data_IF_944421388633
#
_entry.id   IF_944421388633
#
_cell.length_a   1.000
_cell.length_b   1.000
_cell.length_c   1.000
_cell.angle_alpha   90.00
_cell.angle_beta   90.00
_cell.angle_gamma   90.00
#
_symmetry.space_group_name_H-M   'P 1'
#
loop_
_entity.id
_entity.type
_entity.pdbx_description
1 polymer ?
#
# COMPACT_ATOMS: atom_id res chain seq x y z
N UNK A 1 -2.47 8.22 3.92
CA UNK A 1 -2.14 6.69 3.86
C UNK A 1 -3.08 5.55 4.50
N UNK A 2 -2.57 4.23 4.26
CA UNK A 2 -3.54 3.68 4.35
C UNK A 2 -3.07 2.09 4.66
N UNK A 3 -4.00 0.88 5.10
CA UNK A 3 -3.39 -0.40 4.82
C UNK A 3 -3.84 -1.03 3.86
N UNK A 4 -2.49 -2.04 3.26
CA UNK A 4 -3.08 -3.04 2.03
C UNK A 4 -3.82 -4.16 2.52
N UNK A 5 -4.74 -5.01 2.02
CA UNK A 5 -5.40 -6.27 2.38
C UNK A 5 -4.96 -6.80 0.74
N UNK A 6 -4.84 -8.63 1.51
CA UNK A 6 -4.55 -9.02 0.44
C UNK A 6 -4.07 -11.10 0.70
N UNK A 7 -4.12 -11.79 -0.35
CA UNK A 7 -3.57 -13.17 -0.40
C UNK A 7 -2.04 -12.76 -1.19
N UNK A 8 -1.43 -14.18 -0.58
CA UNK A 8 -0.37 -14.47 -0.85
C UNK A 8 -0.92 -15.74 -2.39
N UNK A 9 -0.52 -15.28 -3.79
CA UNK A 9 -1.10 -16.39 -4.51
C UNK A 9 0.19 -17.02 -5.17
N UNK A 10 0.12 -17.62 -6.15
CA UNK A 10 0.58 -18.89 -6.68
C UNK A 10 2.05 -18.40 -7.45
N UNK A 11 3.24 -18.91 -7.58
CA UNK A 11 4.34 -18.63 -7.67
C UNK A 11 5.10 -17.12 -7.54
N UNK A 12 4.88 -16.99 -5.64
CA UNK A 12 5.07 -15.76 -4.88
C UNK A 12 4.54 -14.56 -5.28
N UNK A 13 3.26 -14.02 -6.21
CA UNK A 13 2.52 -13.16 -6.30
C UNK A 13 1.90 -12.97 -5.18
N UNK A 14 2.04 -11.82 -5.00
CA UNK A 14 1.38 -11.21 -3.81
C UNK A 14 0.20 -9.99 -4.54
N UNK A 15 -1.03 -10.46 -4.22
CA UNK A 15 -2.09 -9.79 -4.95
C UNK A 15 -2.95 -8.58 -3.66
N UNK A 16 -3.08 -7.55 -3.87
CA UNK A 16 -4.18 -6.24 -3.35
C UNK A 16 -5.43 -6.35 -3.86
N UNK A 17 -5.96 -6.71 -2.80
CA UNK A 17 -7.53 -6.95 -2.83
C UNK A 17 -8.40 -6.04 -2.08
N UNK A 18 -8.16 -5.43 -1.27
CA UNK A 18 -8.68 -4.43 -0.64
C UNK A 18 -7.74 -3.48 0.08
N UNK A 19 -8.25 -2.04 0.57
CA UNK A 19 -7.47 -1.19 1.77
C UNK A 19 -8.37 -0.39 1.92
N UNK A 20 -7.63 0.05 3.44
CA UNK A 20 -8.76 0.93 4.09
C UNK A 20 -7.71 2.30 4.58
N UNK A 21 -7.91 3.59 4.08
CA UNK A 21 -7.13 5.02 4.52
C UNK A 21 -7.36 4.58 6.03
N UNK A 22 -5.93 5.42 6.74
CA UNK A 22 -5.96 5.35 8.11
C UNK A 22 -5.49 7.08 8.61
N UNK A 23 -6.14 7.76 9.66
CA UNK A 23 -5.56 9.27 9.54
C UNK A 23 -4.23 9.09 10.06
N UNK A 24 -3.61 10.04 9.05
CA UNK A 24 -2.09 10.34 9.67
C UNK A 24 -1.60 11.96 9.13
N UNK A 25 -0.83 12.57 10.31
CA UNK A 25 -0.46 13.75 10.16
C UNK A 25 0.87 13.77 10.32
N UNK A 26 1.70 14.67 9.83
CA UNK A 26 2.64 15.10 10.20
C UNK A 26 3.25 17.07 10.05
N UNK A 27 3.90 16.95 11.33
CA UNK A 27 4.39 18.28 11.78
C UNK A 27 5.16 19.08 10.32
N UNK A 28 4.24 19.94 9.63
CA UNK A 28 5.25 20.73 8.49
C UNK A 28 6.80 21.70 9.22
N UNK A 29 6.65 21.76 10.57
CA UNK A 29 7.46 22.34 11.02
C UNK A 29 8.99 21.43 11.34
N UNK A 30 8.28 20.17 11.66
CA UNK A 30 8.99 19.00 12.40
C UNK A 30 8.89 17.58 11.59
N UNK A 31 9.56 17.69 10.41
CA UNK A 31 9.36 16.38 9.76
C UNK A 31 9.30 15.54 10.43
N UNK A 32 10.35 14.97 11.33
CA UNK A 32 10.45 13.94 12.17
C UNK A 32 9.41 13.61 13.05
N UNK A 33 8.32 14.67 13.66
CA UNK A 33 7.24 14.35 14.28
C UNK A 33 5.99 14.04 13.13
N UNK A 34 5.28 13.10 13.28
CA UNK A 34 4.36 12.74 13.13
C UNK A 34 3.45 11.83 13.80
N UNK A 35 1.85 11.80 13.36
CA UNK A 35 0.60 10.71 14.18
C UNK A 35 0.29 10.29 13.39
N UNK A 36 -0.14 8.59 13.95
CA UNK A 36 -0.53 7.63 13.22
C UNK A 36 -1.46 7.17 14.42
N UNK A 37 -2.93 7.26 13.54
CA UNK A 37 -4.04 7.04 14.49
C UNK A 37 -4.36 5.54 14.99
N UNK A 38 -3.89 4.21 15.47
CA UNK A 38 -3.55 3.06 15.84
C UNK A 38 -4.94 3.12 16.14
N UNK A 39 -5.63 3.48 16.86
CA UNK A 39 -6.85 2.82 17.31
C UNK A 39 -8.10 2.85 16.33
N UNK A 40 -8.32 3.68 15.26
CA UNK A 40 -8.63 3.84 14.16
C UNK A 40 -8.49 2.63 13.33
N UNK A 41 -6.95 2.01 13.00
CA UNK A 41 -6.25 1.21 12.63
C UNK A 41 -7.09 0.18 12.67
N UNK A 42 -6.56 -0.57 14.54
CA UNK A 42 -7.80 -1.53 14.71
C UNK A 42 -8.67 -1.68 14.49
N UNK A 43 -9.73 -0.70 14.70
CA UNK A 43 -11.05 -0.77 14.61
C UNK A 43 -11.13 -1.40 13.46
N UNK A 44 -10.52 -0.90 12.02
CA UNK A 44 -10.33 -0.97 11.31
C UNK A 44 -10.37 -2.56 10.06
N UNK A 45 -9.25 -2.83 10.99
CA UNK A 45 -8.52 -4.22 10.81
C UNK A 45 -9.63 -5.07 11.13
N UNK A 46 -10.22 -5.28 12.40
CA UNK A 46 -11.13 -6.10 12.80
C UNK A 46 -12.15 -6.09 12.36
N UNK A 47 -12.93 -5.24 11.89
CA UNK A 47 -14.04 -4.90 10.82
C UNK A 47 -14.01 -5.52 9.53
N UNK A 48 -12.54 -5.43 9.10
CA UNK A 48 -11.99 -6.03 7.71
C UNK A 48 -12.20 -7.67 7.97
N UNK A 49 -11.66 -7.97 8.96
CA UNK A 49 -11.55 -9.53 8.90
C UNK A 49 -12.87 -10.32 9.16
N UNK A 50 -14.10 -9.27 9.85
CA UNK A 50 -15.13 -9.91 9.85
C UNK A 50 -15.60 -10.30 8.54
N UNK A 51 -15.53 -9.43 7.98
CA UNK A 51 -16.10 -8.78 6.33
C UNK A 51 -15.39 -10.24 5.30
N UNK A 52 -14.52 -10.33 5.69
CA UNK A 52 -13.64 -11.62 5.14
C UNK A 52 -12.57 -11.62 5.54
N UNK A 53 -12.38 -12.72 5.80
CA UNK A 53 -11.08 -13.33 6.55
C UNK A 53 -9.82 -13.90 6.50
N UNK A 54 -10.17 -14.37 4.72
CA UNK A 54 -8.99 -14.50 3.77
C UNK A 54 -8.09 -13.22 3.83
N UNK A 55 -8.63 -12.28 3.64
CA UNK A 55 -7.84 -10.98 3.26
C UNK A 55 -6.80 -10.51 4.83
N UNK A 56 -5.44 -10.24 4.47
CA UNK A 56 -4.75 -10.01 5.55
C UNK A 56 -3.81 -9.11 5.49
N UNK A 57 -3.49 -8.40 6.17
CA UNK A 57 -2.83 -7.03 5.97
C UNK A 57 -1.83 -7.34 5.68
N UNK A 58 -0.87 -7.42 3.94
CA UNK A 58 -0.12 -7.47 3.52
C UNK A 58 0.96 -5.98 3.03
N UNK A 59 0.37 -5.20 3.98
CA UNK A 59 1.79 -3.63 3.82
C UNK A 59 0.64 -2.68 3.36
N UNK A 60 1.19 -1.49 3.13
CA UNK A 60 0.75 -0.12 3.84
C UNK A 60 1.24 0.95 2.52
N UNK A 61 0.52 1.82 2.21
CA UNK A 61 0.40 3.07 0.94
C UNK A 61 0.47 4.33 1.39
N UNK A 62 1.56 5.21 1.01
CA UNK A 62 0.85 6.33 0.13
C UNK A 62 0.91 7.06 -0.69
N UNK A 63 0.48 8.49 -0.64
CA UNK A 63 -0.13 9.69 -1.86
C UNK A 63 1.50 10.29 -2.04
N UNK A 64 2.11 10.09 -1.45
CA UNK A 64 3.75 11.33 -1.06
C UNK A 64 4.46 10.90 -2.54
N UNK A 65 4.71 12.18 -3.06
CA UNK A 65 5.50 11.73 -4.31
C UNK A 65 6.70 10.97 -3.77
N UNK A 66 7.18 10.60 -3.01
CA UNK A 66 8.14 10.17 -3.47
C UNK A 66 8.28 9.62 -1.63
N UNK A 67 9.20 8.09 -1.60
CA UNK A 67 9.49 7.75 0.16
C UNK A 67 10.14 8.72 0.95
N UNK A 68 9.80 9.06 2.14
CA UNK A 68 10.01 9.87 2.66
C UNK A 68 10.81 9.12 4.10
N UNK A 69 12.06 10.14 4.51
CA UNK A 69 12.31 9.57 5.86
C UNK A 69 11.96 8.91 7.42
N UNK A 70 10.61 9.66 7.29
CA UNK A 70 9.57 8.17 8.02
C UNK A 70 9.05 7.25 7.90
N UNK A 71 9.31 7.01 6.18
CA UNK A 71 8.49 5.62 5.84
C UNK A 71 8.96 4.43 6.63
N UNK A 72 10.47 4.67 6.83
CA UNK A 72 10.83 3.07 7.06
C UNK A 72 10.13 3.17 8.94
N UNK A 73 10.26 4.19 9.55
CA UNK A 73 9.40 4.01 10.64
C UNK A 73 7.55 3.45 10.88
N UNK A 74 7.26 3.78 9.84
CA UNK A 74 5.83 3.38 9.09
C UNK A 74 6.07 2.03 9.13
N UNK A 75 6.54 1.62 7.67
CA UNK A 75 6.51 0.08 7.58
C UNK A 75 6.95 -0.67 9.31
N UNK A 76 7.32 -0.31 10.02
CA UNK A 76 7.83 -0.69 11.57
C UNK A 76 6.57 -1.26 11.95
N UNK A 77 5.43 0.18 12.05
CA UNK A 77 4.23 -0.57 12.65
C UNK A 77 3.48 -1.33 11.51
N UNK A 78 3.10 -1.95 10.60
CA UNK A 78 3.34 -3.12 9.30
C UNK A 78 3.74 -3.83 9.60
N UNK A 79 5.24 -4.03 10.13
CA UNK A 79 5.67 -5.28 10.01
C UNK A 79 5.19 -6.00 11.40
N UNK A 80 4.35 -5.58 12.63
CA UNK A 80 3.83 -6.63 13.15
C UNK A 80 2.61 -7.23 12.65
N UNK A 81 1.79 -6.60 11.90
CA UNK A 81 0.75 -7.52 11.31
C UNK A 81 1.41 -8.73 10.16
N UNK A 82 2.91 -7.95 9.76
CA UNK A 82 3.31 -9.16 8.32
C UNK A 82 4.96 -8.51 8.03
N UNK A 83 5.77 -9.60 8.41
CA UNK A 83 7.07 -9.96 8.83
C UNK A 83 7.90 -9.16 7.45
N UNK A 84 7.12 -9.05 6.45
CA UNK A 84 7.40 -8.04 4.58
C UNK A 84 6.24 -7.41 4.39
N UNK A 85 6.13 -6.42 4.82
CA UNK A 85 4.75 -5.77 4.13
C UNK A 85 5.42 -4.95 3.11
N UNK A 86 4.66 -5.05 1.97
CA UNK A 86 4.86 -4.34 0.91
C UNK A 86 4.22 -2.73 1.03
N UNK A 87 5.47 -1.96 0.58
CA UNK A 87 4.62 -0.43 0.38
C UNK A 87 4.96 -0.22 -0.78
N UNK A 88 3.59 0.57 -0.84
CA UNK A 88 3.22 1.19 -2.55
C UNK A 88 2.74 2.92 -2.28
N UNK A 89 3.39 3.02 -3.16
CA UNK A 89 3.46 4.48 -3.40
C UNK A 89 2.36 5.00 -4.81
N UNK A 90 1.34 5.46 -4.41
CA UNK A 90 0.39 5.98 -5.09
C UNK A 90 0.29 7.27 -5.67
N UNK A 91 0.58 7.56 -6.88
CA UNK A 91 0.60 9.32 -7.45
C UNK A 91 -0.78 9.75 -7.72
N UNK A 92 -0.90 10.93 -7.06
CA UNK A 92 -2.65 11.18 -7.36
C UNK A 92 -2.27 12.26 -8.54
N UNK A 93 -3.01 12.54 -8.90
CA UNK A 93 -3.48 13.67 -9.64
C UNK A 93 -2.44 14.55 -11.38
N UNK A 94 -1.33 13.43 -11.63
CA UNK A 94 -0.76 13.20 -12.91
C UNK A 94 -1.47 12.54 -13.71
N UNK A 95 -1.85 13.34 -14.66
CA UNK A 95 -2.80 12.24 -15.68
C UNK A 95 -2.14 11.63 -16.57
N UNK A 96 -1.23 12.61 -17.35
CA UNK A 96 -0.18 12.01 -18.33
C UNK A 96 1.01 10.72 -18.13
N UNK A 97 0.95 10.30 -17.24
CA UNK A 97 1.92 9.71 -16.75
C UNK A 97 1.31 8.16 -17.86
N UNK A 98 2.40 7.46 -18.67
CA UNK A 98 3.03 6.24 -19.38
C UNK A 98 3.19 5.54 -18.58
N UNK A 99 2.18 4.17 -17.62
CA UNK A 99 2.73 3.49 -17.18
C UNK A 99 1.30 3.33 -15.80
N UNK A 100 1.49 2.65 -15.24
CA UNK A 100 0.90 2.34 -13.68
C UNK A 100 1.31 3.45 -12.82
N UNK A 101 0.33 4.30 -12.21
CA UNK A 101 0.68 5.07 -10.91
C UNK A 101 1.37 5.16 -9.72
N UNK A 102 1.54 3.75 -9.39
CA UNK A 102 1.99 3.00 -8.53
C UNK A 102 3.13 2.39 -8.72
N UNK A 103 4.18 2.58 -7.76
CA UNK A 103 5.08 1.76 -7.78
C UNK A 103 5.34 1.29 -5.95
N UNK A 104 6.08 -0.21 -6.08
CA UNK A 104 5.85 -0.66 -4.81
C UNK A 104 7.51 -1.31 -4.59
N UNK A 105 7.51 -1.33 -3.16
CA UNK A 105 8.84 -1.67 -2.43
C UNK A 105 8.36 -2.41 -1.39
N UNK A 106 9.97 -3.04 -0.97
CA UNK A 106 10.10 -4.32 -0.22
C UNK A 106 11.14 -3.24 0.73
N UNK A 107 11.35 -3.75 1.82
CA UNK A 107 12.44 -3.50 2.81
C UNK A 107 13.34 -4.56 2.67
N UNK A 108 14.84 -4.44 2.60
CA UNK A 108 15.98 -5.18 2.61
C UNK A 108 16.67 -4.74 3.87
N UNK A 109 16.96 -5.94 4.64
CA UNK A 109 18.23 -5.59 5.46
C UNK A 109 19.42 -5.84 5.32
N UNK A 110 20.25 -4.77 5.36
CA UNK A 110 21.67 -4.47 5.33
C UNK A 110 22.73 -4.70 6.41
N UNK A 111 23.78 -5.03 6.44
CA UNK A 111 24.63 -4.83 7.78
C UNK A 111 25.57 -4.12 7.04
N UNK A 112 25.86 -2.73 7.54
CA UNK A 112 26.83 -2.03 7.22
C UNK A 112 27.97 -2.35 7.50
N UNK A 113 29.54 -1.22 6.97
CA UNK A 113 30.99 -1.81 7.08
C UNK A 113 31.06 -1.32 8.95
N UNK A 114 30.55 -0.81 9.56
CA UNK A 114 30.39 -0.86 11.21
C UNK A 114 29.90 -1.47 12.15
N UNK A 115 28.57 -2.69 11.09
CA UNK A 115 27.88 -3.87 11.54
C UNK A 115 26.57 -3.09 12.15
N UNK A 116 26.65 -2.38 12.00
CA UNK A 116 24.65 -1.60 12.26
C UNK A 116 23.67 -2.13 11.11
N UNK A 117 22.40 -3.01 11.76
CA UNK A 117 21.47 -3.03 10.71
C UNK A 117 20.80 -1.72 9.78
N UNK A 118 21.13 -1.80 8.84
CA UNK A 118 20.23 -0.94 7.92
C UNK A 118 19.00 -1.76 6.88
N UNK A 119 17.94 -0.71 6.67
CA UNK A 119 16.98 -1.10 6.18
C UNK A 119 16.37 -0.45 5.17
N UNK A 120 16.74 -0.70 3.94
CA UNK A 120 16.25 0.16 2.34
C UNK A 120 15.56 -0.59 2.00
N UNK A 121 14.51 0.48 1.49
CA UNK A 121 13.61 0.34 0.35
C UNK A 121 13.48 -0.65 -1.27
N UNK A 122 13.62 -1.45 -1.66
CA UNK A 122 13.79 -2.11 -3.01
C UNK A 122 12.70 -2.19 -3.93
N UNK A 123 12.76 -1.85 -4.92
CA UNK A 123 11.42 -1.82 -6.17
C UNK A 123 11.77 -3.13 -6.34
N UNK A 124 10.03 -3.54 -6.55
CA UNK A 124 9.31 -4.37 -6.75
C UNK A 124 8.58 -4.21 -8.10
N UNK A 125 8.21 -5.23 -9.31
CA UNK A 125 7.69 -4.93 -10.58
C UNK A 125 6.04 -5.17 -9.70
N UNK A 126 5.32 -4.21 -10.82
CA UNK A 126 3.76 -4.08 -10.13
C UNK A 126 3.05 -4.21 -11.70
N UNK A 127 1.61 -5.02 -11.63
CA UNK A 127 1.12 -5.15 -12.52
C UNK A 127 -0.72 -5.03 -11.73
N UNK A 128 -1.56 -4.09 -12.72
CA UNK A 128 -2.98 -4.27 -12.32
C UNK A 128 -3.76 -5.39 -12.64
N UNK A 129 -4.38 -6.14 -11.68
CA UNK A 129 -5.13 -7.44 -12.33
C UNK A 129 -7.09 -7.17 -11.98
N UNK A 130 -7.64 -7.71 -12.56
CA UNK A 130 -8.95 -7.56 -11.85
C UNK A 130 -9.92 -8.73 -12.21
N UNK A 131 -10.33 -8.93 -10.66
CA UNK A 131 -11.63 -9.90 -10.68
C UNK A 131 -12.08 -10.53 -12.09
N UNK A 132 -13.10 -11.77 -12.50
CA UNK A 132 -13.66 -11.59 -13.48
C UNK A 132 -15.25 -10.62 -13.31
N UNK A 133 -15.64 -10.56 -12.04
CA UNK A 133 -17.14 -9.62 -11.83
C UNK A 133 -15.78 -8.17 -11.69
N UNK A 134 -15.12 -7.68 -11.62
CA UNK A 134 -14.19 -6.58 -11.74
C UNK A 134 -14.19 -6.24 -13.17
N UNK A 135 -13.55 -7.10 -13.97
CA UNK A 135 -13.82 -6.71 -15.26
C UNK A 135 -14.82 -6.83 -16.02
N UNK A 136 -15.95 -7.07 -15.56
CA UNK A 136 -17.54 -7.25 -16.46
C UNK A 136 -18.28 -5.73 -16.06
N UNK A 137 -17.95 -5.40 -14.69
CA UNK A 137 -18.16 -4.07 -14.31
C UNK A 137 -17.71 -2.66 -14.84
N UNK A 138 -16.22 -3.06 -15.76
CA UNK A 138 -15.42 -2.02 -16.19
C UNK A 138 -16.12 -1.95 -17.65
N UNK A 139 -16.44 -3.02 -17.77
CA UNK A 139 -16.94 -2.47 -19.51
C UNK A 139 -18.40 -2.53 -19.40
N UNK A 140 -19.25 -2.04 -18.23
CA UNK A 140 -20.29 -2.04 -18.62
C UNK A 140 -20.09 -0.52 -18.26
N UNK A 141 -19.65 0.39 -17.71
CA UNK A 141 -19.03 1.70 -17.37
C UNK A 141 -18.22 2.55 -18.41
N UNK A 142 -17.47 1.74 -19.43
CA UNK A 142 -16.98 2.04 -20.37
C UNK A 142 -18.00 2.15 -20.99
N UNK A 143 -18.81 1.03 -21.32
CA UNK A 143 -20.42 0.97 -22.65
C UNK A 143 -21.44 2.43 -22.57
N UNK A 144 -21.44 2.82 -21.28
CA UNK A 144 -22.09 3.49 -19.92
C UNK A 144 -21.43 5.24 -20.91
N UNK A 145 -20.40 5.19 -21.06
CA UNK A 145 -19.60 6.53 -21.09
C UNK A 145 -19.72 6.49 -22.32
N UNK A 146 -19.47 5.14 -23.30
CA UNK A 146 -19.98 5.60 -25.14
C UNK A 146 -21.35 6.27 -25.71
N UNK A 147 -22.23 5.30 -24.32
CA UNK A 147 -23.55 5.52 -24.68
C UNK A 147 -23.70 6.96 -24.61
N UNK A 148 -23.37 7.25 -23.56
CA UNK A 148 -23.43 8.94 -23.14
C UNK A 148 -23.11 9.99 -23.88
N UNK A 149 -22.00 9.58 -24.93
CA UNK A 149 -20.99 10.44 -25.31
C UNK A 149 -21.89 10.50 -27.14
#
# INVERSE_FOLDING_TARGET
>A
MGALLGEYGDKGKLEVTNCYAVPFEEDLDEPDVWFFDHIYHEEMFNMMRRINGREKIIGWYSTGPDSKKNDIQINEIFRRYNTMPVYVICRVGEVEQIGLPTTAYFTQEEIDQDGNLRRQFIHVPTSIGATQAEEVGVEHLLRDIKDAS
#
